data_IF_317403307566
#
_entry.id   IF_317403307566
#
_cell.length_a   1.000
_cell.length_b   1.000
_cell.length_c   1.000
_cell.angle_alpha   90.00
_cell.angle_beta   90.00
_cell.angle_gamma   90.00
#
_symmetry.space_group_name_H-M   'P 1'
#
loop_
_entity.id
_entity.type
_entity.pdbx_description
1 polymer ?
#
# COMPACT_ATOMS: atom_id res chain seq x y z
N UNK A 1 -9.99 19.63 -0.27
CA UNK A 1 -8.73 18.98 -0.66
C UNK A 1 -9.17 17.61 -0.38
N UNK A 2 -8.64 16.48 -1.85
CA UNK A 2 -9.10 15.00 -1.90
C UNK A 2 -7.86 14.74 -1.04
N UNK A 3 -8.34 13.64 0.12
CA UNK A 3 -7.28 12.57 0.52
C UNK A 3 -7.59 11.24 0.00
N UNK A 4 -6.47 10.33 0.59
CA UNK A 4 -6.86 8.75 0.19
C UNK A 4 -6.48 8.17 1.23
N UNK A 5 -7.27 7.04 1.29
CA UNK A 5 -6.81 6.04 2.32
C UNK A 5 -6.35 5.07 2.26
N UNK A 6 -5.33 4.52 2.66
CA UNK A 6 -4.54 3.08 2.50
C UNK A 6 -4.73 2.33 3.22
N UNK A 7 -5.76 0.83 3.11
CA UNK A 7 -6.06 -0.10 3.68
C UNK A 7 -5.35 -1.18 3.47
N UNK A 8 -4.34 -1.97 4.71
CA UNK A 8 -3.67 -3.34 3.94
C UNK A 8 -4.19 -3.92 5.26
N UNK A 9 -4.56 -5.40 4.86
CA UNK A 9 -5.13 -6.56 5.72
C UNK A 9 -4.37 -7.23 5.16
N UNK A 10 -4.10 -8.30 6.32
CA UNK A 10 -2.97 -9.29 6.28
C UNK A 10 -4.07 -10.10 7.04
N UNK A 11 -3.88 -11.73 7.10
CA UNK A 11 -4.39 -12.90 7.53
C UNK A 11 -3.58 -12.61 8.87
N UNK A 12 -4.45 -12.79 9.96
CA UNK A 12 -3.11 -12.75 11.27
C UNK A 12 -2.74 -11.35 11.99
N UNK A 13 -2.90 -10.71 11.51
CA UNK A 13 -2.15 -9.31 12.05
C UNK A 13 -3.45 -8.14 11.99
N UNK A 14 -3.06 -7.08 12.79
CA UNK A 14 -4.05 -6.21 12.92
C UNK A 14 -4.26 -5.58 11.63
N UNK A 15 -4.77 -5.31 11.04
CA UNK A 15 -5.14 -4.06 9.56
C UNK A 15 -4.35 -2.66 9.53
N UNK A 16 -3.64 -2.35 9.03
CA UNK A 16 -3.10 -0.75 8.89
C UNK A 16 -4.05 0.08 7.94
N UNK A 17 -4.65 1.42 8.26
CA UNK A 17 -4.89 2.30 7.90
C UNK A 17 -3.99 3.64 7.72
N UNK A 18 -3.42 4.25 6.96
CA UNK A 18 -3.10 5.57 6.47
C UNK A 18 -3.54 6.52 6.02
N UNK A 19 -3.44 7.62 5.94
CA UNK A 19 -4.17 8.72 4.95
C UNK A 19 -2.91 9.67 4.34
N UNK A 20 -3.30 9.85 3.09
CA UNK A 20 -2.20 10.48 2.16
C UNK A 20 -2.96 11.59 1.57
N UNK A 21 -1.70 12.53 1.45
CA UNK A 21 -2.58 13.75 0.46
C UNK A 21 -3.21 12.91 -0.64
N UNK A 22 -2.22 12.14 -1.20
CA UNK A 22 -2.53 11.94 -2.61
C UNK A 22 -2.88 10.23 -3.20
N UNK A 23 -3.23 9.58 -4.33
CA UNK A 23 -2.80 8.54 -4.31
C UNK A 23 -1.28 7.78 -4.91
N UNK A 24 -0.93 8.74 -5.17
CA UNK A 24 0.73 8.36 -5.63
C UNK A 24 1.77 8.19 -4.61
N UNK A 25 1.28 9.55 -3.50
CA UNK A 25 1.59 9.10 -2.03
C UNK A 25 1.59 7.82 -1.02
N UNK A 26 -0.01 7.71 -0.96
CA UNK A 26 -0.58 6.08 -1.28
C UNK A 26 0.18 4.65 -1.17
N UNK A 27 0.79 5.11 -2.74
CA UNK A 27 1.24 4.41 -3.43
C UNK A 27 2.71 3.61 -3.23
N UNK A 28 3.41 5.05 -2.83
CA UNK A 28 4.57 4.79 -2.70
C UNK A 28 4.42 4.36 -0.84
N UNK A 29 3.74 4.51 -0.19
CA UNK A 29 3.69 3.90 0.78
C UNK A 29 3.38 2.50 1.26
N UNK A 30 2.55 2.01 0.08
CA UNK A 30 2.56 0.48 0.14
C UNK A 30 3.65 0.10 -0.47
N UNK A 31 3.93 0.47 -1.46
CA UNK A 31 5.33 -0.08 -2.21
C UNK A 31 6.32 0.30 -0.92
N UNK A 32 6.36 0.49 -0.28
CA UNK A 32 7.57 0.59 1.05
C UNK A 32 7.23 -0.65 2.24
N UNK A 33 5.96 -0.48 2.39
CA UNK A 33 5.54 -1.67 2.83
C UNK A 33 5.87 -2.98 2.35
N UNK A 34 5.45 -3.28 1.37
CA UNK A 34 6.13 -4.47 0.66
C UNK A 34 7.23 -4.54 0.48
N UNK A 35 8.22 -3.68 0.60
CA UNK A 35 9.34 -3.96 0.65
C UNK A 35 10.08 -4.14 2.01
N UNK A 36 9.44 -3.52 2.98
CA UNK A 36 9.84 -3.95 4.50
C UNK A 36 9.74 -5.21 4.34
N UNK A 37 8.45 -5.91 4.09
CA UNK A 37 7.90 -7.13 4.62
C UNK A 37 8.53 -8.01 3.75
N UNK A 38 8.91 -7.78 2.62
CA UNK A 38 9.43 -9.08 2.00
C UNK A 38 11.07 -9.26 2.10
N UNK A 39 11.75 -8.41 3.20
CA UNK A 39 12.94 -8.21 3.37
C UNK A 39 13.83 -8.91 2.08
N UNK A 40 13.68 -8.90 1.02
CA UNK A 40 14.07 -9.72 -0.34
C UNK A 40 14.65 -8.85 -1.20
N UNK A 41 16.30 -9.26 -1.42
CA UNK A 41 16.95 -8.05 -2.21
C UNK A 41 16.51 -7.26 -2.73
N UNK A 42 17.26 -6.20 -3.05
CA UNK A 42 16.88 -4.39 -3.48
C UNK A 42 16.79 -4.88 -5.31
N UNK A 43 17.09 -6.24 -6.23
CA UNK A 43 17.15 -5.91 -7.05
C UNK A 43 15.78 -6.32 -7.89
N UNK A 44 15.16 -6.93 -7.28
CA UNK A 44 13.44 -7.12 -7.55
C UNK A 44 12.51 -5.49 -7.84
N UNK A 45 13.33 -5.07 -6.51
CA UNK A 45 12.20 -3.51 -6.12
C UNK A 45 12.61 -2.33 -6.67
N UNK A 46 13.84 -1.95 -7.41
CA UNK A 46 14.29 -0.83 -7.78
C UNK A 46 13.65 -0.02 -8.95
N UNK A 47 13.21 -1.21 -9.83
CA UNK A 47 12.00 -0.55 -11.51
C UNK A 47 11.19 -1.14 -11.35
N UNK A 48 10.58 -1.54 -10.60
CA UNK A 48 8.97 -2.40 -11.28
C UNK A 48 7.95 -2.37 -9.56
N UNK A 49 7.85 -1.38 -8.72
CA UNK A 49 7.17 -0.98 -7.76
C UNK A 49 5.49 -1.62 -7.88
N UNK A 50 4.79 -1.73 -9.20
CA UNK A 50 3.85 -2.58 -9.37
C UNK A 50 3.70 -4.05 -9.19
N UNK A 51 5.25 -4.83 -9.97
CA UNK A 51 4.77 -6.10 -10.18
C UNK A 51 5.15 -6.29 -8.62
N UNK A 52 6.25 -5.83 -7.67
CA UNK A 52 6.19 -5.98 -6.47
C UNK A 52 5.11 -6.20 -5.89
N UNK A 53 4.09 -5.09 -5.47
CA UNK A 53 2.86 -4.91 -5.20
C UNK A 53 1.92 -6.30 -5.39
N UNK A 54 1.83 -6.12 -6.80
CA UNK A 54 0.96 -7.46 -7.42
C UNK A 54 1.49 -9.00 -6.56
N UNK A 55 2.81 -9.22 -7.09
CA UNK A 55 3.39 -10.29 -6.19
C UNK A 55 3.22 -10.62 -4.91
N UNK A 56 3.33 -9.41 -4.17
CA UNK A 56 2.63 -9.36 -2.68
C UNK A 56 1.32 -9.74 -2.28
N UNK A 57 0.45 -9.54 -3.20
CA UNK A 57 -1.44 -9.39 -3.13
C UNK A 57 -1.64 -10.49 -3.81
N UNK A 58 -1.09 -11.20 -4.59
CA UNK A 58 -1.43 -12.57 -5.38
C UNK A 58 -2.11 -13.21 -4.71
N UNK A 59 -1.31 -13.93 -3.37
CA UNK A 59 -2.00 -14.70 -2.56
C UNK A 59 -3.29 -14.09 -1.60
N UNK A 60 -4.00 -15.30 -1.26
CA UNK A 60 -5.40 -14.78 -0.48
C UNK A 60 -4.76 -14.47 1.16
N UNK A 61 -4.01 -14.15 1.50
CA UNK A 61 -3.45 -14.03 2.68
C UNK A 61 -2.83 -12.74 3.15
N UNK A 62 -3.07 -11.77 1.95
CA UNK A 62 -3.13 -10.41 1.76
C UNK A 62 -3.98 -9.67 1.53
N UNK A 63 -4.45 -8.53 1.46
CA UNK A 63 -5.27 -7.58 0.42
C UNK A 63 -5.20 -5.90 0.74
N UNK A 64 -4.92 -5.21 0.01
CA UNK A 64 -5.23 -3.64 -0.11
C UNK A 64 -6.17 -2.94 -1.17
N UNK A 65 -6.15 -1.49 -0.11
CA UNK A 65 -7.28 -0.97 -0.90
C UNK A 65 -6.62 0.51 -1.09
N UNK A 66 -6.42 1.12 -1.95
CA UNK A 66 -6.81 2.51 -2.06
C UNK A 66 -7.58 3.18 -2.77
N UNK A 67 -8.57 3.92 -1.61
CA UNK A 67 -9.80 4.60 -1.36
C UNK A 67 -9.58 6.40 -1.54
N UNK A 68 -10.35 7.21 -2.40
CA UNK A 68 -10.66 8.37 -2.26
C UNK A 68 -11.47 8.77 -0.85
N UNK A 69 -11.32 9.45 -0.26
CA UNK A 69 -11.63 10.66 0.56
C UNK A 69 -11.97 11.93 1.14
N UNK A 70 -13.37 12.02 0.41
CA UNK A 70 -13.56 13.59 0.44
C UNK A 70 -12.60 14.22 1.69
N UNK A 71 -12.20 15.25 1.22
CA UNK A 71 -11.62 16.06 2.63
C UNK A 71 -12.72 17.15 3.37
N UNK A 72 -13.29 16.66 4.29
CA UNK A 72 -14.35 17.81 4.77
C UNK A 72 -13.43 19.43 4.70
N UNK A 73 -14.24 20.14 3.98
CA UNK A 73 -14.08 21.33 4.00
C UNK A 73 -15.07 22.20 5.07
N UNK A 74 -14.32 21.81 6.31
CA UNK A 74 -15.12 22.59 7.25
C UNK A 74 -14.40 23.62 7.65
#
# INVERSE_FOLDING_TARGET
MQRVLLLIQEAGQEPIADVHPDEATARRALAAYVRDRTRTSPALHADNDDGAIEAYFDGETAAYTIVGVAGDER
#
